data_IF_799020882773
#
_entry.id   IF_799020882773
#
_cell.length_a   1.000
_cell.length_b   1.000
_cell.length_c   1.000
_cell.angle_alpha   90.00
_cell.angle_beta   90.00
_cell.angle_gamma   90.00
#
_symmetry.space_group_name_H-M   'P 1'
#
loop_
_entity.id
_entity.type
_entity.pdbx_description
1 polymer ?
#
# COMPACT_ATOMS: atom_id res chain seq x y z
N UNK A 1 2.34 0.50 -40.87
CA UNK A 1 1.62 0.25 -39.05
C UNK A 1 2.52 0.56 -38.08
N UNK A 2 2.65 1.82 -37.45
CA UNK A 2 2.92 2.44 -36.44
C UNK A 2 3.01 1.22 -35.21
N UNK A 3 3.53 0.45 -34.55
CA UNK A 3 2.63 0.09 -33.05
C UNK A 3 2.37 0.80 -32.46
N UNK A 4 0.86 0.88 -31.81
CA UNK A 4 0.65 1.95 -30.91
C UNK A 4 1.63 1.91 -29.71
N UNK A 5 2.03 3.31 -29.33
CA UNK A 5 2.95 3.52 -28.44
C UNK A 5 2.26 3.21 -26.55
N UNK A 6 3.02 2.67 -26.19
CA UNK A 6 2.93 2.31 -24.75
C UNK A 6 2.35 3.30 -24.18
N UNK A 7 1.30 2.96 -23.26
CA UNK A 7 0.60 3.73 -22.51
C UNK A 7 1.70 4.21 -21.46
N UNK A 8 1.73 5.92 -21.42
CA UNK A 8 2.63 6.86 -20.53
C UNK A 8 2.56 6.05 -19.07
N UNK A 9 3.47 6.05 -18.31
CA UNK A 9 3.49 5.52 -16.55
C UNK A 9 2.34 6.71 -16.31
N UNK A 10 1.93 6.28 -14.88
CA UNK A 10 1.09 7.29 -13.88
C UNK A 10 1.78 7.73 -12.79
N UNK A 11 1.34 9.19 -12.68
CA UNK A 11 2.21 9.89 -12.22
C UNK A 11 1.42 9.37 -10.01
N UNK A 12 0.15 8.81 -10.10
CA UNK A 12 -0.37 8.55 -8.49
C UNK A 12 -0.43 7.01 -8.67
N UNK A 13 -0.52 6.34 -7.27
CA UNK A 13 -1.01 5.36 -7.17
C UNK A 13 -2.17 4.94 -7.31
N UNK A 14 -2.71 5.70 -6.78
CA UNK A 14 -4.27 6.19 -7.40
C UNK A 14 -4.77 5.56 -8.73
N UNK A 15 -4.14 6.51 -9.46
CA UNK A 15 -4.27 6.73 -10.75
C UNK A 15 -3.83 5.39 -11.55
N UNK A 16 -2.99 4.65 -11.22
CA UNK A 16 -2.75 3.28 -11.69
C UNK A 16 -2.92 2.35 -11.16
N UNK A 17 -4.24 2.83 -9.97
CA UNK A 17 -4.60 1.18 -9.12
C UNK A 17 -6.05 1.37 -10.12
N UNK A 18 -6.88 2.69 -10.79
CA UNK A 18 -7.69 2.93 -11.13
C UNK A 18 -7.76 1.91 -12.52
N UNK A 19 -6.53 2.36 -13.12
CA UNK A 19 -6.88 1.81 -14.58
C UNK A 19 -6.08 0.63 -14.55
N UNK A 20 -5.60 0.14 -13.81
CA UNK A 20 -5.12 -1.97 -13.62
C UNK A 20 -6.53 -2.01 -13.18
N UNK A 21 -7.25 -1.70 -12.14
CA UNK A 21 -8.59 -2.33 -11.76
C UNK A 21 -10.06 -2.60 -12.89
N UNK A 22 -9.71 -1.45 -14.01
CA UNK A 22 -10.51 -1.66 -15.15
C UNK A 22 -9.97 -3.11 -16.08
N UNK A 23 -8.66 -3.01 -16.43
CA UNK A 23 -8.38 -4.40 -16.63
C UNK A 23 -8.55 -5.56 -16.24
N UNK A 24 -8.21 -5.61 -14.87
CA UNK A 24 -8.56 -6.95 -13.81
C UNK A 24 -9.83 -7.20 -13.96
N UNK A 25 -10.70 -6.29 -13.34
CA UNK A 25 -11.96 -6.47 -12.63
C UNK A 25 -12.90 -6.26 -13.74
N UNK A 26 -13.03 -6.81 -15.01
CA UNK A 26 -14.20 -6.32 -15.91
C UNK A 26 -15.61 -6.34 -15.96
N UNK A 27 -15.90 -7.72 -14.66
CA UNK A 27 -16.87 -7.96 -14.11
C UNK A 27 -17.61 -7.04 -12.81
N UNK A 28 -16.16 -6.28 -12.37
CA UNK A 28 -16.70 -5.82 -11.06
C UNK A 28 -17.34 -6.27 -9.96
N UNK A 29 -16.72 -7.68 -9.98
CA UNK A 29 -16.99 -8.71 -8.70
C UNK A 29 -16.28 -8.45 -7.29
N UNK A 30 -15.53 -7.48 -7.41
CA UNK A 30 -14.19 -8.02 -6.29
C UNK A 30 -15.09 -6.87 -4.65
N UNK A 31 -15.28 -7.38 -4.18
CA UNK A 31 -16.59 -6.57 -2.89
C UNK A 31 -15.25 -6.39 -2.13
N UNK A 32 -15.69 -5.21 -1.32
CA UNK A 32 -15.24 -4.66 0.02
C UNK A 32 -14.53 -5.94 0.74
N UNK A 33 -15.30 -6.75 1.02
CA UNK A 33 -14.59 -7.71 2.04
C UNK A 33 -13.44 -8.46 1.66
N UNK A 34 -13.20 -9.42 0.09
CA UNK A 34 -12.45 -9.54 -0.20
C UNK A 34 -11.45 -8.59 -0.44
N UNK A 35 -10.99 -7.28 -0.66
CA UNK A 35 -10.18 -6.26 -0.42
C UNK A 35 -9.50 -6.07 0.67
N UNK A 36 -10.61 -6.47 2.00
CA UNK A 36 -10.59 -6.44 3.01
C UNK A 36 -9.64 -7.44 3.97
N UNK A 37 -9.76 -9.01 3.16
CA UNK A 37 -9.13 -9.54 3.28
C UNK A 37 -7.81 -10.26 2.84
N UNK A 38 -7.88 -9.51 1.54
CA UNK A 38 -6.57 -9.04 0.79
C UNK A 38 -5.29 -8.26 1.43
N UNK A 39 -5.67 -7.00 1.53
CA UNK A 39 -5.09 -6.34 3.08
C UNK A 39 -4.44 -6.96 4.37
N UNK A 40 -5.58 -7.83 4.78
CA UNK A 40 -5.29 -8.43 5.80
C UNK A 40 -4.25 -9.79 5.75
N UNK A 41 -4.08 -10.56 4.54
CA UNK A 41 -3.40 -11.17 4.06
C UNK A 41 -1.64 -10.68 3.59
N UNK A 42 -1.77 -9.33 3.01
CA UNK A 42 -0.39 -8.85 2.76
C UNK A 42 0.32 -8.17 4.25
N UNK A 43 -0.74 -7.57 4.99
CA UNK A 43 -0.21 -8.02 6.71
C UNK A 43 0.25 -8.82 7.34
N UNK A 44 -0.44 -10.05 7.17
CA UNK A 44 0.25 -10.83 7.53
C UNK A 44 1.52 -11.83 6.71
N UNK A 45 1.79 -11.35 5.49
CA UNK A 45 3.25 -11.78 5.18
C UNK A 45 3.79 -10.83 5.23
N UNK A 46 3.89 -9.88 5.34
CA UNK A 46 4.46 -8.34 6.00
C UNK A 46 5.07 -9.16 7.65
N UNK A 47 4.14 -9.32 8.50
CA UNK A 47 4.71 -9.72 9.89
C UNK A 47 5.25 -10.82 9.97
N UNK A 48 5.08 -12.03 9.02
CA UNK A 48 5.96 -13.09 8.58
C UNK A 48 7.12 -12.92 8.80
N UNK A 49 7.48 -12.22 6.95
CA UNK A 49 8.82 -11.87 7.23
C UNK A 49 9.36 -10.89 8.23
N UNK A 50 8.94 -10.09 9.05
CA UNK A 50 9.48 -9.57 9.84
C UNK A 50 9.68 -10.48 11.47
N UNK A 51 9.28 -11.54 11.71
CA UNK A 51 9.44 -12.70 12.53
C UNK A 51 10.72 -13.34 11.98
N UNK A 52 10.52 -13.77 10.72
CA UNK A 52 11.96 -14.30 10.56
C UNK A 52 13.22 -13.82 10.04
N UNK A 53 13.58 -12.19 10.37
CA UNK A 53 14.27 -10.90 10.27
C UNK A 53 14.90 -11.60 11.49
N UNK A 54 13.63 -10.55 13.01
CA UNK A 54 14.00 -10.82 14.27
C UNK A 54 14.20 -12.04 14.53
N UNK A 55 13.51 -13.26 13.88
CA UNK A 55 14.35 -14.60 14.53
C UNK A 55 15.57 -14.95 14.66
N UNK A 56 16.17 -14.71 13.13
CA UNK A 56 17.33 -15.04 12.50
C UNK A 56 18.36 -14.07 13.68
N UNK A 57 18.35 -12.66 13.66
CA UNK A 57 19.17 -12.13 14.84
C UNK A 57 19.08 -12.53 16.19
N UNK A 58 17.88 -12.86 16.63
CA UNK A 58 18.11 -13.57 18.30
C UNK A 58 18.98 -15.11 18.13
N UNK A 59 19.54 -15.27 16.75
CA UNK A 59 20.01 -17.08 16.17
C UNK A 59 19.14 -17.93 16.88
N UNK A 60 18.01 -17.83 16.60
CA UNK A 60 16.82 -19.07 16.79
C UNK A 60 16.93 -19.68 15.56
N UNK A 61 16.92 -21.08 15.48
CA UNK A 61 17.11 -21.57 14.15
C UNK A 61 14.88 -21.66 13.39
N UNK A 62 15.46 -21.33 12.09
CA UNK A 62 14.11 -21.19 11.16
C UNK A 62 14.46 -20.84 9.93
N UNK A 63 13.60 -20.73 9.03
CA UNK A 63 13.43 -20.16 7.68
C UNK A 63 14.27 -18.34 7.77
N UNK A 64 14.81 -18.07 6.82
CA UNK A 64 15.43 -17.00 6.54
C UNK A 64 14.01 -16.36 5.67
N UNK A 65 14.59 -14.33 6.20
CA UNK A 65 13.95 -13.42 5.27
C UNK A 65 14.94 -12.41 4.83
N UNK A 66 14.60 -11.34 3.49
CA UNK A 66 15.50 -10.31 3.52
C UNK A 66 14.57 -9.13 3.48
N UNK A 67 15.22 -7.93 4.36
CA UNK A 67 14.42 -6.72 3.88
C UNK A 67 14.24 -6.17 2.35
N UNK A 68 14.54 -6.93 1.43
CA UNK A 68 14.16 -6.64 -0.14
C UNK A 68 12.72 -7.58 0.14
N UNK A 69 12.43 -8.94 0.19
CA UNK A 69 10.91 -9.26 0.51
C UNK A 69 9.95 -8.32 1.29
N UNK A 70 10.83 -8.27 2.40
CA UNK A 70 9.85 -7.44 3.38
C UNK A 70 9.53 -5.91 2.91
N UNK A 71 10.22 -5.45 1.82
CA UNK A 71 9.74 -4.48 0.94
C UNK A 71 9.00 -4.07 0.15
N UNK A 72 8.63 -5.32 -0.48
CA UNK A 72 7.21 -6.21 -1.18
C UNK A 72 6.36 -6.05 -1.12
N UNK A 73 5.98 -7.09 0.23
CA UNK A 73 5.42 -6.67 0.91
C UNK A 73 4.62 -5.94 1.92
N UNK A 74 5.41 -5.01 1.98
CA UNK A 74 4.79 -3.53 2.83
C UNK A 74 4.63 -2.85 1.67
N UNK A 75 4.75 -2.38 0.38
CA UNK A 75 4.96 -2.25 -0.52
C UNK A 75 3.06 -2.67 -0.94
N UNK A 76 2.67 -3.99 -0.98
CA UNK A 76 1.42 -4.71 -1.55
C UNK A 76 0.46 -4.48 0.05
N UNK A 77 0.55 -4.38 1.11
CA UNK A 77 0.11 -3.20 2.08
C UNK A 77 -0.32 -2.04 1.69
N UNK A 78 0.23 -1.02 1.07
CA UNK A 78 -0.41 -0.02 0.97
C UNK A 78 -0.75 0.00 -0.13
N UNK A 79 -0.83 -0.81 -1.82
CA UNK A 79 -1.50 -0.67 -2.82
C UNK A 79 -2.98 -1.34 -2.08
N UNK A 80 -2.67 -2.42 -1.03
CA UNK A 80 -4.37 -2.83 -0.85
C UNK A 80 -5.06 -1.64 0.26
N UNK A 81 -4.13 -0.98 0.27
CA UNK A 81 -5.08 -0.16 1.84
C UNK A 81 -5.66 1.35 0.53
N UNK A 82 -4.82 1.49 -0.49
CA UNK A 82 -5.17 2.13 -1.69
C UNK A 82 -6.73 1.85 -2.40
N UNK A 83 -6.70 0.42 -2.94
CA UNK A 83 -7.67 -0.23 -3.53
C UNK A 83 -9.21 -0.25 -2.59
N UNK A 84 -8.71 -0.34 -1.27
CA UNK A 84 -9.72 -0.36 -0.43
C UNK A 84 -10.47 1.31 -0.21
N UNK A 85 -9.31 2.12 -0.38
CA UNK A 85 -9.64 3.85 -0.52
C UNK A 85 -9.97 4.21 -1.57
N UNK A 86 -10.11 3.48 -2.50
CA UNK A 86 -10.18 3.81 -4.33
C UNK A 86 -11.51 3.19 -4.34
N UNK A 87 -11.79 2.14 -3.48
CA UNK A 87 -13.52 1.44 -3.66
C UNK A 87 -14.39 2.60 -3.14
N UNK A 88 -13.80 3.16 -2.27
CA UNK A 88 -14.74 4.02 -0.78
C UNK A 88 -15.23 5.38 -1.47
N UNK A 89 -14.20 5.90 -2.62
CA UNK A 89 -13.87 7.31 -2.62
C UNK A 89 -13.40 8.03 -1.56
N UNK A 90 -12.25 7.58 -0.68
CA UNK A 90 -11.43 8.09 -0.20
C UNK A 90 -10.56 8.11 -0.18
N UNK A 91 -9.57 9.94 -0.65
CA UNK A 91 -8.50 10.27 -0.58
C UNK A 91 -7.87 9.72 0.07
N UNK A 92 -6.91 8.78 0.21
CA UNK A 92 -6.02 8.46 1.17
C UNK A 92 -5.01 9.43 1.26
N UNK A 93 -4.27 9.67 0.45
CA UNK A 93 -2.48 11.01 0.66
C UNK A 93 -3.64 11.93 1.68
N UNK A 94 -4.79 12.40 1.32
CA UNK A 94 -5.07 13.53 2.02
C UNK A 94 -5.18 12.86 3.53
N UNK A 95 -5.81 11.96 3.56
CA UNK A 95 -6.09 11.18 5.00
C UNK A 95 -4.92 10.73 5.62
N UNK A 96 -3.73 10.38 4.98
CA UNK A 96 -2.65 10.13 5.39
C UNK A 96 -1.73 11.51 5.87
N UNK A 97 -2.04 12.77 5.31
CA UNK A 97 -1.21 13.73 5.66
C UNK A 97 -1.92 14.18 7.10
N UNK A 98 -3.56 14.47 6.87
CA UNK A 98 -4.11 15.09 8.15
C UNK A 98 -3.68 13.93 8.97
N UNK A 99 -3.80 13.12 9.75
CA UNK A 99 -3.66 12.04 10.14
C UNK A 99 -1.93 12.32 10.69
N UNK A 100 -1.28 12.28 9.92
CA UNK A 100 0.05 12.22 10.46
C UNK A 100 0.31 13.93 10.95
N UNK A 101 -0.27 15.32 10.62
CA UNK A 101 -0.43 16.15 11.23
C UNK A 101 -0.69 16.42 12.62
N UNK A 102 -2.15 15.75 12.87
CA UNK A 102 -2.94 15.72 13.80
C UNK A 102 -1.98 14.66 14.83
N UNK A 103 -1.17 13.68 14.86
CA UNK A 103 -0.37 13.12 15.56
C UNK A 103 0.83 14.06 16.04
N UNK A 104 1.17 14.93 14.88
CA UNK A 104 2.58 15.62 15.43
C UNK A 104 2.10 16.68 16.70
N UNK A 105 1.12 17.68 15.49
CA UNK A 105 0.16 18.53 16.98
C UNK A 105 -0.13 17.81 18.52
N UNK A 106 -0.71 16.78 18.65
CA UNK A 106 -1.14 16.11 19.33
C UNK A 106 0.18 15.94 20.22
N UNK A 107 1.41 15.84 19.96
CA UNK A 107 2.74 15.18 20.94
C UNK A 107 3.19 16.47 20.94
N UNK A 108 3.06 17.58 20.20
CA UNK A 108 3.91 19.01 20.02
C UNK A 108 5.27 18.48 19.39
N UNK A 109 5.01 18.17 18.11
CA UNK A 109 5.98 18.18 17.37
C UNK A 109 6.23 18.81 16.14
N UNK A 110 7.15 19.56 15.65
CA UNK A 110 6.94 20.82 14.35
C UNK A 110 7.20 20.30 13.19
N UNK A 111 7.26 18.81 12.99
CA UNK A 111 7.50 17.69 11.42
C UNK A 111 6.07 17.73 11.04
N UNK A 112 5.95 18.12 9.73
CA UNK A 112 4.59 18.12 9.02
C UNK A 112 4.80 17.45 7.64
N UNK A 113 3.74 16.55 7.15
CA UNK A 113 3.22 16.40 5.61
C UNK A 113 2.86 17.29 5.03
N UNK A 114 3.51 17.12 3.99
CA UNK A 114 2.75 18.28 2.91
C UNK A 114 1.37 17.37 2.80
N UNK A 115 0.11 18.49 2.59
CA UNK A 115 -1.34 18.16 2.23
C UNK A 115 -1.26 18.47 1.00
N UNK A 116 -1.61 17.53 -0.02
CA UNK A 116 -1.26 17.65 -1.81
C UNK A 116 -2.08 19.07 -2.03
N UNK A 117 -1.07 20.04 -2.70
CA UNK A 117 -2.02 21.30 -3.05
C UNK A 117 -0.09 22.02 -2.95
N UNK A 118 0.36 21.57 -3.74
CA UNK A 118 1.57 22.67 -4.66
C UNK A 118 1.98 22.15 -5.54
#
# INVERSE_FOLDING_TARGET
>A
MSAPADPAPHATLRSANLARQAEWDTDGQITLSYRGNELAGEVGEACNLIKKLERERMGIAGSRASVEHLAEELADVIICADLIAMQLGIDLQAAVAAKFNKTSEKVGLVTRMATGAD
#
